data_IF_275243329495
#
_entry.id   IF_275243329495
#
_cell.length_a   1.000
_cell.length_b   1.000
_cell.length_c   1.000
_cell.angle_alpha   90.00
_cell.angle_beta   90.00
_cell.angle_gamma   90.00
#
_symmetry.space_group_name_H-M   'P 1'
#
loop_
_entity.id
_entity.type
_entity.pdbx_description
1 polymer ?
#
# COMPACT_ATOMS: atom_id res chain seq x y z
N UNK A 1 30.15 -63.78 -25.95
CA UNK A 1 30.44 -62.24 -26.51
C UNK A 1 29.69 -60.95 -25.59
N UNK A 2 30.47 -60.05 -24.98
CA UNK A 2 29.56 -59.29 -24.19
C UNK A 2 29.57 -57.70 -25.03
N UNK A 3 28.24 -57.23 -24.50
CA UNK A 3 27.57 -56.36 -25.27
C UNK A 3 28.06 -55.28 -25.24
N UNK A 4 28.18 -54.47 -26.43
CA UNK A 4 29.02 -53.64 -27.26
C UNK A 4 28.46 -51.89 -26.28
N UNK A 5 29.13 -51.35 -25.36
CA UNK A 5 28.73 -50.24 -24.62
C UNK A 5 27.94 -49.02 -25.40
N UNK A 6 26.41 -48.97 -25.37
CA UNK A 6 26.32 -47.68 -26.26
C UNK A 6 26.87 -46.07 -26.17
N UNK A 7 27.47 -45.34 -26.95
CA UNK A 7 27.34 -44.07 -26.37
C UNK A 7 26.35 -42.98 -25.82
N UNK A 8 27.18 -42.35 -25.09
CA UNK A 8 26.45 -41.01 -24.40
C UNK A 8 25.41 -40.38 -25.19
N UNK A 9 24.19 -39.94 -24.66
CA UNK A 9 23.58 -39.07 -25.82
C UNK A 9 24.39 -37.63 -25.96
N UNK A 10 24.90 -36.99 -25.04
CA UNK A 10 25.83 -35.58 -25.41
C UNK A 10 26.86 -36.06 -26.60
N UNK A 11 27.58 -37.20 -26.39
CA UNK A 11 28.44 -37.74 -27.48
C UNK A 11 27.84 -37.87 -29.22
N UNK A 12 26.44 -37.97 -29.25
CA UNK A 12 26.00 -38.29 -30.28
C UNK A 12 24.88 -37.21 -30.71
N UNK A 13 24.72 -36.29 -29.86
CA UNK A 13 24.28 -34.60 -30.29
C UNK A 13 25.88 -33.72 -30.61
N UNK A 14 26.49 -34.05 -30.21
CA UNK A 14 28.19 -33.33 -30.73
C UNK A 14 28.10 -33.89 -32.07
N UNK A 15 28.32 -35.44 -32.41
CA UNK A 15 28.17 -35.49 -34.09
C UNK A 15 27.43 -35.23 -34.46
N UNK A 16 26.13 -35.27 -34.49
CA UNK A 16 25.16 -34.90 -35.21
C UNK A 16 25.60 -33.21 -35.61
N UNK A 17 25.95 -32.31 -34.35
CA UNK A 17 26.19 -31.04 -34.83
C UNK A 17 27.47 -30.93 -35.27
N UNK A 18 28.39 -31.61 -35.36
CA UNK A 18 29.72 -31.49 -36.91
C UNK A 18 29.37 -31.98 -38.23
N UNK A 19 28.59 -32.88 -38.09
CA UNK A 19 27.08 -33.41 -39.59
C UNK A 19 27.01 -32.21 -39.80
N UNK A 20 26.58 -31.00 -39.33
CA UNK A 20 25.69 -30.01 -39.66
C UNK A 20 26.33 -29.13 -40.05
N UNK A 21 27.38 -28.98 -39.34
CA UNK A 21 28.45 -27.66 -39.25
C UNK A 21 29.23 -28.20 -40.92
N UNK A 22 29.70 -29.03 -41.15
CA UNK A 22 30.27 -29.71 -42.16
C UNK A 22 29.46 -29.47 -43.63
N UNK A 23 28.33 -29.96 -43.78
CA UNK A 23 27.46 -29.70 -44.51
C UNK A 23 26.90 -28.52 -44.92
N UNK A 24 26.91 -27.70 -43.65
CA UNK A 24 26.33 -26.28 -43.98
C UNK A 24 27.49 -25.19 -43.98
N UNK A 25 28.98 -25.82 -44.20
CA UNK A 25 30.16 -25.01 -44.33
C UNK A 25 30.00 -24.53 -45.31
N UNK A 26 30.48 -23.15 -45.59
CA UNK A 26 30.54 -21.91 -46.99
C UNK A 26 29.23 -21.58 -47.12
N UNK A 27 28.27 -21.95 -46.55
CA UNK A 27 26.61 -20.84 -46.83
C UNK A 27 26.27 -20.33 -45.68
N UNK A 28 26.69 -20.66 -44.15
CA UNK A 28 26.20 -19.98 -43.49
C UNK A 28 26.24 -17.94 -43.04
N UNK A 29 27.23 -17.94 -44.00
CA UNK A 29 27.98 -16.47 -44.17
C UNK A 29 27.20 -15.74 -45.59
N UNK A 30 26.37 -16.67 -46.09
CA UNK A 30 25.85 -15.83 -47.10
C UNK A 30 24.09 -15.85 -46.69
N UNK A 31 23.81 -14.35 -46.48
CA UNK A 31 22.80 -13.68 -45.91
C UNK A 31 21.33 -14.47 -46.60
N UNK A 32 21.06 -15.25 -48.19
CA UNK A 32 20.24 -15.03 -48.76
C UNK A 32 19.12 -16.51 -48.41
N UNK A 33 18.26 -15.98 -48.51
CA UNK A 33 16.56 -16.51 -48.51
C UNK A 33 16.74 -18.07 -48.71
N UNK A 34 17.15 -18.60 -49.77
CA UNK A 34 17.64 -19.68 -50.03
C UNK A 34 18.04 -20.47 -49.38
N UNK A 35 19.69 -20.26 -48.92
CA UNK A 35 20.15 -20.84 -48.19
C UNK A 35 20.41 -20.75 -46.46
N UNK A 36 19.53 -19.65 -46.36
CA UNK A 36 18.85 -20.00 -45.05
C UNK A 36 17.51 -20.87 -44.74
N UNK A 37 17.01 -21.53 -45.93
CA UNK A 37 16.20 -22.71 -45.92
C UNK A 37 16.63 -23.48 -46.27
N UNK A 38 17.32 -23.84 -46.97
CA UNK A 38 18.36 -24.95 -47.35
C UNK A 38 19.32 -25.16 -45.85
N UNK A 39 19.76 -24.38 -45.38
CA UNK A 39 20.71 -24.58 -44.07
C UNK A 39 19.14 -25.18 -42.74
N UNK A 40 18.06 -24.82 -42.65
CA UNK A 40 17.05 -24.94 -42.25
C UNK A 40 16.53 -27.03 -42.40
N UNK A 41 16.71 -26.86 -43.73
CA UNK A 41 16.42 -28.40 -43.97
C UNK A 41 17.45 -29.26 -43.96
N UNK A 42 18.65 -29.05 -43.94
CA UNK A 42 19.69 -29.85 -43.50
C UNK A 42 19.63 -30.19 -42.19
N UNK A 43 19.85 -28.99 -41.17
CA UNK A 43 19.57 -29.37 -39.52
C UNK A 43 18.25 -30.42 -39.37
N UNK A 44 17.43 -29.68 -39.94
CA UNK A 44 15.86 -31.07 -39.42
C UNK A 44 16.40 -32.19 -40.31
N UNK A 45 16.83 -32.44 -41.49
CA UNK A 45 17.17 -33.64 -41.72
C UNK A 45 18.51 -34.39 -40.67
N UNK A 46 19.38 -33.88 -40.15
CA UNK A 46 20.24 -34.64 -39.11
C UNK A 46 19.45 -34.65 -37.93
N UNK A 47 19.10 -33.83 -37.68
CA UNK A 47 18.41 -33.51 -36.15
C UNK A 47 17.06 -34.87 -36.39
N UNK A 48 16.52 -34.99 -37.42
CA UNK A 48 15.53 -36.12 -37.23
C UNK A 48 15.93 -37.68 -37.89
N UNK A 49 16.76 -37.37 -38.38
CA UNK A 49 17.77 -38.44 -38.75
C UNK A 49 18.22 -39.98 -37.19
N UNK A 50 16.77 -41.21 -37.50
CA UNK A 50 16.94 -42.09 -36.49
C UNK A 50 15.81 -42.12 -35.50
N UNK A 51 14.84 -40.74 -35.61
CA UNK A 51 13.36 -40.58 -35.22
C UNK A 51 12.33 -41.12 -35.59
N UNK A 52 11.78 -42.09 -35.34
CA UNK A 52 10.55 -42.24 -35.74
C UNK A 52 9.63 -41.31 -35.94
N UNK A 53 8.55 -41.36 -37.16
CA UNK A 53 7.22 -39.87 -37.21
C UNK A 53 6.70 -39.63 -36.22
N UNK A 54 6.67 -40.87 -35.03
CA UNK A 54 5.43 -40.78 -34.25
C UNK A 54 6.11 -40.03 -32.87
N UNK A 55 7.26 -39.86 -33.18
CA UNK A 55 8.35 -40.00 -31.51
C UNK A 55 8.72 -37.63 -32.15
N UNK A 56 8.91 -38.16 -33.66
CA UNK A 56 9.05 -36.20 -33.84
C UNK A 56 7.37 -35.46 -33.43
N UNK A 57 6.68 -36.21 -33.60
CA UNK A 57 5.48 -35.55 -33.43
C UNK A 57 4.76 -35.21 -32.06
N UNK A 58 5.43 -36.41 -31.62
CA UNK A 58 5.91 -36.07 -29.39
C UNK A 58 6.29 -34.73 -28.88
N UNK A 59 7.63 -35.02 -29.92
CA UNK A 59 8.43 -33.64 -29.36
C UNK A 59 7.45 -32.27 -29.94
N UNK A 60 7.07 -32.29 -30.83
CA UNK A 60 6.68 -31.02 -31.37
C UNK A 60 5.30 -30.73 -30.54
N UNK A 61 4.45 -32.06 -30.24
CA UNK A 61 3.66 -31.26 -29.40
C UNK A 61 3.88 -30.97 -28.06
N UNK A 62 5.20 -31.42 -27.34
CA UNK A 62 5.60 -31.30 -26.01
C UNK A 62 6.63 -29.76 -26.13
N UNK A 63 6.77 -29.98 -27.26
CA UNK A 63 7.01 -28.26 -27.25
C UNK A 63 6.39 -27.00 -27.61
N UNK A 64 5.05 -27.18 -28.09
CA UNK A 64 4.32 -26.59 -28.01
C UNK A 64 3.56 -26.00 -27.17
N UNK A 65 3.09 -27.32 -26.07
CA UNK A 65 3.06 -27.10 -24.82
C UNK A 65 3.60 -26.23 -23.78
N UNK A 66 5.10 -26.66 -23.89
CA UNK A 66 5.94 -25.66 -23.02
C UNK A 66 5.72 -24.60 -23.62
N UNK A 67 5.58 -23.95 -24.63
CA UNK A 67 5.85 -22.87 -25.20
C UNK A 67 4.23 -22.16 -24.46
N UNK A 68 3.01 -22.71 -24.87
CA UNK A 68 2.19 -22.15 -24.42
C UNK A 68 1.58 -22.21 -22.82
N UNK A 69 2.55 -22.80 -22.35
CA UNK A 69 2.48 -22.71 -20.58
C UNK A 69 3.74 -21.58 -19.85
N UNK A 70 4.07 -21.27 -20.81
CA UNK A 70 5.43 -20.47 -20.59
C UNK A 70 4.37 -19.37 -20.86
N UNK A 71 3.82 -18.94 -21.95
CA UNK A 71 3.28 -17.94 -22.37
C UNK A 71 2.17 -17.35 -21.06
N UNK A 72 1.52 -18.77 -20.89
CA UNK A 72 0.42 -18.76 -19.79
C UNK A 72 1.16 -18.01 -18.95
N UNK A 73 2.43 -18.40 -17.77
CA UNK A 73 2.64 -17.85 -17.07
C UNK A 73 3.34 -16.48 -16.98
N UNK A 74 3.67 -16.27 -18.10
CA UNK A 74 4.33 -14.84 -18.49
C UNK A 74 3.24 -14.11 -18.58
N UNK A 75 1.94 -14.51 -18.71
CA UNK A 75 0.94 -13.84 -19.02
C UNK A 75 -0.12 -13.59 -17.35
N UNK A 76 0.15 -14.46 -17.28
CA UNK A 76 0.02 -14.64 -14.96
C UNK A 76 0.53 -13.64 -14.54
N UNK A 77 2.09 -13.90 -14.52
CA UNK A 77 3.15 -12.75 -14.06
C UNK A 77 2.70 -11.17 -14.35
N UNK A 78 2.18 -11.13 -15.71
CA UNK A 78 1.88 -9.61 -16.02
C UNK A 78 0.75 -8.64 -15.29
N UNK A 79 -0.04 -9.90 -15.10
CA UNK A 79 -1.50 -9.64 -14.36
C UNK A 79 -1.44 -9.66 -13.06
N UNK A 80 -0.50 -10.40 -12.42
CA UNK A 80 0.00 -10.42 -10.53
C UNK A 80 0.65 -8.60 -10.16
N UNK A 81 1.49 -8.42 -11.40
CA UNK A 81 2.49 -7.14 -11.35
C UNK A 81 1.10 -5.93 -11.77
N UNK A 82 -0.12 -5.56 -12.21
CA UNK A 82 -0.52 -4.96 -12.42
C UNK A 82 -1.27 -3.72 -11.02
N UNK A 83 -1.17 -2.92 -11.00
CA UNK A 83 -1.22 -2.38 -9.67
C UNK A 83 -3.05 -2.12 -9.76
N UNK A 84 -3.67 -2.27 -8.65
CA UNK A 84 -4.56 -2.26 -8.52
C UNK A 84 -4.80 -1.02 -8.79
N UNK A 85 -5.68 -0.21 -9.44
CA UNK A 85 -6.05 1.07 -9.22
C UNK A 85 -7.38 1.54 -8.92
N UNK A 86 -7.83 1.94 -8.01
CA UNK A 86 -9.66 2.54 -6.74
C UNK A 86 -9.83 3.32 -8.56
N UNK A 87 -11.88 2.76 -8.37
CA UNK A 87 -12.49 3.51 -9.25
C UNK A 87 -11.96 5.15 -9.24
N UNK A 88 -11.52 6.00 -10.20
CA UNK A 88 -11.95 7.28 -10.48
C UNK A 88 -13.06 7.78 -9.98
N UNK A 89 -12.89 8.81 -8.76
CA UNK A 89 -14.30 9.35 -8.30
C UNK A 89 -13.80 10.57 -8.68
N UNK A 90 -15.43 11.38 -9.74
CA UNK A 90 -15.28 12.47 -10.48
C UNK A 90 -16.09 13.69 -8.93
N UNK A 91 -15.53 14.85 -9.25
CA UNK A 91 -16.66 15.36 -8.17
C UNK A 91 -17.88 16.35 -9.07
N UNK A 92 -18.75 16.43 -8.30
CA UNK A 92 -19.69 16.73 -8.94
C UNK A 92 -20.14 18.03 -9.71
N UNK A 93 -20.09 17.63 -10.96
CA UNK A 93 -19.29 19.08 -11.88
C UNK A 93 -18.68 19.28 -13.10
N UNK A 94 -17.76 18.19 -12.52
CA UNK A 94 -16.59 17.49 -13.61
C UNK A 94 -17.34 17.10 -14.83
N UNK A 95 -16.93 17.25 -16.03
CA UNK A 95 -17.07 16.23 -17.20
C UNK A 95 -16.61 14.84 -17.35
N UNK A 96 -16.84 13.76 -17.84
CA UNK A 96 -16.00 12.69 -17.36
C UNK A 96 -15.62 12.40 -18.76
N UNK A 97 -15.05 13.12 -19.51
CA UNK A 97 -14.68 13.42 -21.09
C UNK A 97 -13.62 14.25 -20.74
N UNK A 98 -13.94 15.14 -19.89
CA UNK A 98 -12.65 15.99 -19.80
C UNK A 98 -11.36 15.46 -18.52
N UNK A 99 -11.63 14.32 -18.25
CA UNK A 99 -10.57 13.77 -17.68
C UNK A 99 -10.07 12.25 -18.00
N UNK A 100 -8.77 12.22 -18.24
CA UNK A 100 -8.21 10.96 -18.82
C UNK A 100 -8.35 9.85 -17.80
N UNK A 101 -8.77 8.97 -18.75
CA UNK A 101 -8.91 7.14 -18.46
C UNK A 101 -7.58 7.10 -17.80
N UNK A 102 -7.88 6.26 -16.52
CA UNK A 102 -6.26 5.86 -16.02
C UNK A 102 -6.00 4.41 -16.32
N UNK A 103 -7.00 3.87 -17.01
CA UNK A 103 -7.14 2.24 -17.64
C UNK A 103 -6.19 2.54 -18.78
N UNK A 104 -6.73 3.89 -19.65
CA UNK A 104 -6.12 3.86 -20.53
C UNK A 104 -4.44 4.57 -20.68
N UNK A 105 -4.35 5.15 -19.63
CA UNK A 105 -3.02 5.80 -19.72
C UNK A 105 -1.87 4.51 -19.13
N UNK A 106 -2.11 3.05 -18.82
CA UNK A 106 -2.03 1.67 -18.91
C UNK A 106 -1.87 1.28 -19.69
N UNK A 107 -2.82 1.43 -20.76
CA UNK A 107 -3.00 0.60 -22.06
C UNK A 107 -3.70 -0.67 -21.66
N UNK A 108 -4.62 -0.88 -20.57
CA UNK A 108 -5.52 -1.77 -20.46
C UNK A 108 -6.93 -1.33 -20.17
N UNK A 109 -7.74 -0.54 -20.65
CA UNK A 109 -8.88 -0.25 -21.08
C UNK A 109 -9.35 -0.61 -21.70
N UNK A 110 -10.56 -1.70 -22.06
CA UNK A 110 -11.33 -2.41 -22.76
C UNK A 110 -12.82 -1.84 -23.16
N UNK A 111 -12.51 -0.32 -22.58
CA UNK A 111 -13.78 0.43 -23.24
C UNK A 111 -13.73 0.97 -24.74
N UNK A 112 -13.09 1.33 -25.02
CA UNK A 112 -12.10 1.75 -26.32
C UNK A 112 -13.25 3.15 -26.21
N UNK A 113 -13.00 3.40 -27.39
CA UNK A 113 -14.18 4.54 -28.06
C UNK A 113 -15.45 5.15 -27.15
N UNK A 114 -16.12 4.01 -26.08
CA UNK A 114 -17.04 4.24 -25.22
C UNK A 114 -16.85 4.11 -23.94
N UNK A 115 -15.59 4.34 -23.89
CA UNK A 115 -15.17 4.79 -22.27
C UNK A 115 -15.70 6.47 -21.79
N UNK A 116 -16.33 5.87 -20.27
CA UNK A 116 -16.42 7.57 -19.70
C UNK A 116 -15.20 8.48 -19.46
N UNK A 117 -14.54 8.03 -19.71
CA UNK A 117 -13.19 9.30 -19.88
C UNK A 117 -12.67 8.95 -21.03
N UNK A 118 -11.78 10.55 -21.10
CA UNK A 118 -10.94 10.42 -22.31
C UNK A 118 -10.16 9.84 -22.60
N UNK A 119 -9.54 9.41 -23.69
CA UNK A 119 -8.84 8.41 -24.40
C UNK A 119 -7.44 9.51 -25.47
N UNK A 120 -7.35 10.33 -24.79
CA UNK A 120 -7.07 11.51 -25.39
C UNK A 120 -5.31 12.25 -24.53
N UNK A 121 -4.54 11.58 -24.66
CA UNK A 121 -3.70 11.86 -23.93
C UNK A 121 -2.95 13.82 -23.60
N UNK A 122 -3.09 14.23 -25.04
CA UNK A 122 -3.63 15.29 -24.74
C UNK A 122 -4.26 16.46 -23.76
N UNK A 123 -4.96 15.76 -23.42
CA UNK A 123 -6.11 16.32 -22.03
C UNK A 123 -5.50 16.55 -20.83
N UNK A 124 -4.62 15.45 -20.58
CA UNK A 124 -3.77 15.92 -19.30
C UNK A 124 -2.94 17.05 -19.40
N UNK A 125 -2.31 17.31 -20.40
CA UNK A 125 -1.53 18.45 -20.60
C UNK A 125 -2.46 19.69 -21.10
N UNK A 126 -3.85 19.75 -20.82
CA UNK A 126 -4.69 21.22 -20.70
C UNK A 126 -5.07 21.31 -19.51
N UNK A 127 -4.15 21.56 -17.93
CA UNK A 127 -4.59 21.88 -17.08
C UNK A 127 -5.77 23.12 -17.45
N UNK A 128 -6.42 23.19 -16.24
CA UNK A 128 -7.69 24.51 -16.14
C UNK A 128 -6.87 25.53 -15.57
N UNK A 129 -7.38 26.68 -16.46
CA UNK A 129 -6.68 27.88 -16.84
C UNK A 129 -7.51 28.36 -15.30
N UNK A 130 -6.59 28.37 -14.18
CA UNK A 130 -6.26 29.15 -13.04
C UNK A 130 -6.73 30.30 -13.26
N UNK A 131 -7.62 30.98 -13.11
CA UNK A 131 -8.54 32.34 -12.95
C UNK A 131 -7.18 33.55 -12.34
N UNK A 132 -6.96 34.56 -13.04
CA UNK A 132 -5.75 35.60 -12.33
C UNK A 132 -6.43 36.26 -10.94
N UNK A 133 -7.72 36.15 -11.40
CA UNK A 133 -8.41 36.81 -9.90
C UNK A 133 -8.56 35.41 -8.34
N UNK A 134 -8.34 34.49 -9.16
CA UNK A 134 -8.45 33.39 -7.72
C UNK A 134 -6.96 33.41 -6.82
N UNK A 135 -7.07 34.69 -6.08
CA UNK A 135 -5.88 35.04 -5.43
C UNK A 135 -5.23 33.89 -4.12
N UNK A 136 -4.71 33.30 -4.65
CA UNK A 136 -3.29 32.05 -3.90
C UNK A 136 -3.33 32.51 -2.48
N UNK A 137 -3.20 33.65 -2.02
CA UNK A 137 -2.91 34.62 -0.63
C UNK A 137 -4.29 34.87 -0.58
N UNK A 138 -5.93 34.30 -0.59
CA UNK A 138 -7.13 35.28 0.09
C UNK A 138 -7.84 35.01 0.72
N UNK A 139 -8.20 33.79 -0.02
CA UNK A 139 -9.31 33.65 0.64
C UNK A 139 -10.00 32.10 0.50
N UNK A 140 -9.18 31.11 0.79
CA UNK A 140 -9.76 29.71 0.60
C UNK A 140 -9.35 28.85 1.53
N UNK A 141 -8.85 29.13 2.61
CA UNK A 141 -8.57 28.25 3.84
C UNK A 141 -8.48 28.79 5.59
N UNK A 142 -9.65 30.31 5.31
CA UNK A 142 -8.80 31.21 6.79
C UNK A 142 -10.29 30.07 7.74
N UNK A 143 -10.74 29.07 7.30
CA UNK A 143 -11.92 28.66 8.87
C UNK A 143 -11.49 27.48 9.54
N UNK A 144 -10.29 26.90 8.71
CA UNK A 144 -9.85 25.49 9.44
C UNK A 144 -8.74 25.87 9.96
N UNK A 145 -8.04 27.26 10.03
CA UNK A 145 -6.52 27.11 10.71
C UNK A 145 -6.49 27.55 12.20
N UNK A 146 -7.05 26.05 12.49
CA UNK A 146 -7.05 26.13 14.06
C UNK A 146 -5.48 26.28 14.58
N UNK A 147 -4.95 27.03 16.02
CA UNK A 147 -3.75 27.33 16.31
C UNK A 147 -3.16 26.51 16.79
N UNK A 148 -3.43 25.38 16.79
CA UNK A 148 -2.79 23.44 17.08
C UNK A 148 -1.77 23.38 15.48
N UNK A 149 -2.24 23.95 14.30
CA UNK A 149 -1.58 23.77 13.07
C UNK A 149 -0.86 25.28 13.11
N UNK A 150 -0.05 26.21 13.60
CA UNK A 150 0.82 26.97 13.63
C UNK A 150 2.24 27.09 13.90
N UNK A 151 3.05 27.38 13.33
CA UNK A 151 4.63 27.23 13.47
C UNK A 151 4.97 27.77 14.27
N UNK A 152 5.99 28.12 14.95
CA UNK A 152 6.57 29.31 16.05
C UNK A 152 6.54 30.52 15.22
N UNK A 153 7.05 30.41 14.21
CA UNK A 153 7.30 31.80 12.70
C UNK A 153 5.82 32.48 12.55
N UNK A 154 5.01 31.50 12.75
CA UNK A 154 3.90 31.74 12.07
C UNK A 154 2.56 32.83 12.63
N UNK A 155 2.94 31.85 14.30
CA UNK A 155 2.45 32.62 15.45
C UNK A 155 3.21 33.56 15.96
N UNK A 156 4.89 33.99 15.62
CA UNK A 156 5.67 35.36 15.99
C UNK A 156 4.79 36.52 14.85
N UNK A 157 4.42 36.31 13.70
CA UNK A 157 3.98 37.02 12.52
C UNK A 157 2.91 37.29 12.78
N UNK A 158 1.57 36.89 13.52
CA UNK A 158 0.55 37.26 13.80
C UNK A 158 0.00 38.10 15.27
N UNK A 159 1.29 37.45 15.90
CA UNK A 159 1.30 38.34 17.41
C UNK A 159 1.76 39.80 16.60
N UNK A 160 2.79 39.85 15.95
CA UNK A 160 3.34 41.38 15.40
C UNK A 160 2.46 42.11 14.61
N UNK A 161 1.70 41.12 13.67
CA UNK A 161 0.52 42.10 12.83
C UNK A 161 -0.65 42.50 13.93
N UNK A 162 -0.85 41.71 15.02
CA UNK A 162 -2.17 42.06 15.49
C UNK A 162 -1.80 42.98 17.12
N UNK A 163 -0.38 42.96 17.46
CA UNK A 163 -0.02 43.63 19.13
C UNK A 163 1.09 44.05 18.66
N UNK A 164 2.03 44.50 17.76
CA UNK A 164 3.53 44.94 16.81
C UNK A 164 2.89 46.80 17.28
N UNK A 165 1.55 47.14 16.69
CA UNK A 165 1.20 48.66 16.82
C UNK A 165 0.70 49.28 18.37
N UNK A 166 0.38 48.16 18.98
CA UNK A 166 -0.23 48.37 20.23
C UNK A 166 1.01 48.42 21.31
N UNK A 167 2.26 47.65 21.06
CA UNK A 167 3.20 47.44 21.55
C UNK A 167 4.12 48.60 21.49
N UNK A 168 4.10 49.78 20.27
CA UNK A 168 4.97 50.33 19.77
C UNK A 168 4.22 51.87 20.33
N UNK A 169 3.38 52.03 20.50
CA UNK A 169 2.56 53.62 20.94
C UNK A 169 2.85 53.29 22.62
N UNK A 170 2.85 52.37 23.49
CA UNK A 170 2.83 52.67 25.17
C UNK A 170 4.30 52.29 25.14
N UNK A 171 4.78 53.60 26.51
CA UNK A 171 5.97 53.24 27.28
C UNK A 171 6.22 51.96 27.75
N UNK A 172 6.24 50.65 27.33
CA UNK A 172 5.64 49.59 27.42
C UNK A 172 7.23 48.36 28.25
N UNK A 173 6.91 48.33 29.32
CA UNK A 173 7.98 47.42 30.47
C UNK A 173 8.38 46.71 29.31
N UNK A 174 9.90 46.01 29.98
CA UNK A 174 10.24 44.80 28.85
C UNK A 174 9.70 43.50 29.46
N UNK A 175 8.81 43.35 30.14
CA UNK A 175 8.00 42.47 30.75
C UNK A 175 6.60 41.88 29.94
N UNK A 176 6.77 40.72 29.91
CA UNK A 176 5.74 40.16 29.18
C UNK A 176 4.31 39.50 29.68
N UNK A 177 3.42 39.78 28.71
CA UNK A 177 2.14 39.84 29.66
C UNK A 177 1.80 37.72 30.19
N UNK A 178 1.39 38.00 31.54
CA UNK A 178 1.64 36.65 32.22
C UNK A 178 0.26 35.53 31.53
N UNK A 179 -0.71 36.73 31.23
CA UNK A 179 -1.82 35.82 30.81
C UNK A 179 -1.61 35.92 29.06
N UNK A 180 -0.96 36.89 28.66
CA UNK A 180 -0.85 35.71 27.13
C UNK A 180 0.37 34.75 26.66
N UNK A 181 1.33 34.58 28.15
CA UNK A 181 2.23 33.26 27.75
C UNK A 181 1.45 32.39 28.39
N UNK A 182 0.18 32.33 29.19
CA UNK A 182 -0.95 30.97 29.74
C UNK A 182 -1.60 30.74 28.45
N UNK A 183 -2.31 32.02 27.96
CA UNK A 183 -2.91 31.46 26.70
C UNK A 183 -2.06 31.07 25.47
N UNK A 184 -0.58 31.38 24.87
CA UNK A 184 0.05 30.55 23.91
C UNK A 184 0.29 29.42 24.78
N UNK A 185 0.17 29.07 25.88
CA UNK A 185 1.01 27.14 26.68
C UNK A 185 -0.32 26.90 26.55
N UNK A 186 -2.01 27.91 26.87
CA UNK A 186 -2.82 26.77 26.58
C UNK A 186 -3.43 26.31 25.10
N UNK A 187 -2.90 27.02 24.47
CA UNK A 187 -3.66 27.15 22.78
C UNK A 187 -4.80 27.87 22.76
N UNK A 188 -5.28 28.89 23.61
CA UNK A 188 -6.29 29.43 23.54
C UNK A 188 -6.01 31.09 22.86
N UNK A 189 -4.58 31.46 22.37
CA UNK A 189 -4.48 32.67 21.65
C UNK A 189 -5.18 32.14 20.13
N UNK A 190 -5.77 33.47 20.21
CA UNK A 190 -6.85 33.17 18.61
C UNK A 190 -6.99 34.13 18.06
N UNK A 191 -7.74 34.23 16.78
CA UNK A 191 -8.23 35.93 16.35
C UNK A 191 -9.40 36.23 17.28
N UNK A 192 -9.99 35.82 18.28
CA UNK A 192 -10.49 36.32 19.11
C UNK A 192 -10.36 36.69 20.77
N UNK A 193 -8.69 36.28 20.65
CA UNK A 193 -8.37 36.52 21.89
C UNK A 193 -8.18 38.02 22.69
N UNK A 194 -8.56 38.39 23.54
CA UNK A 194 -8.40 39.40 24.39
C UNK A 194 -8.00 38.84 25.48
N UNK A 195 -6.62 39.86 26.02
CA UNK A 195 -6.09 39.86 27.39
C UNK A 195 -7.26 40.34 28.35
N UNK A 196 -7.08 39.58 29.65
CA UNK A 196 -7.69 39.63 31.03
C UNK A 196 -7.19 40.81 31.55
N UNK A 197 -6.67 41.81 31.42
CA UNK A 197 -6.26 43.19 31.15
C UNK A 197 -6.32 44.14 30.32
N UNK A 198 -7.31 43.64 29.54
CA UNK A 198 -7.82 44.74 28.44
C UNK A 198 -7.10 44.58 27.45
N UNK A 199 -7.47 45.57 26.47
CA UNK A 199 -6.67 46.59 25.49
C UNK A 199 -5.82 47.37 25.71
N UNK A 200 -6.24 47.81 27.10
CA UNK A 200 -4.98 49.14 28.00
C UNK A 200 -3.88 48.02 28.89
N UNK A 201 -3.63 46.86 28.78
CA UNK A 201 -2.86 45.88 29.38
C UNK A 201 -1.37 46.57 29.55
N UNK A 202 -0.56 46.62 30.30
CA UNK A 202 0.78 47.42 30.81
C UNK A 202 1.73 46.84 30.27
N UNK A 203 1.58 45.36 29.54
CA UNK A 203 2.76 44.50 29.65
C UNK A 203 3.03 43.93 28.30
N UNK A 204 3.99 43.58 27.63
CA UNK A 204 4.02 43.49 25.86
C UNK A 204 2.88 42.03 25.79
N UNK A 205 2.12 41.92 24.97
CA UNK A 205 1.75 40.74 24.21
C UNK A 205 2.84 40.64 22.76
N UNK A 206 3.64 39.76 23.49
CA UNK A 206 5.14 39.57 22.10
C UNK A 206 6.08 38.14 22.87
N UNK A 207 6.18 36.65 22.20
CA UNK A 207 6.90 35.71 22.89
C UNK A 207 8.54 36.21 22.90
N UNK A 208 8.97 36.03 24.21
CA UNK A 208 10.65 36.57 24.02
C UNK A 208 11.21 35.84 23.17
N UNK A 209 12.42 36.32 22.33
CA UNK A 209 13.07 36.04 22.12
C UNK A 209 13.57 34.68 23.03
N UNK A 210 13.50 33.14 22.50
CA UNK A 210 14.27 32.16 22.84
C UNK A 210 13.35 31.26 23.82
N UNK A 211 11.76 32.14 24.42
CA UNK A 211 11.02 31.25 24.90
C UNK A 211 10.45 30.11 24.03
N UNK A 212 11.02 28.26 24.22
CA UNK A 212 10.28 27.48 23.73
C UNK A 212 9.15 26.71 24.52
N UNK A 213 8.10 27.17 24.01
CA UNK A 213 6.58 26.04 24.42
C UNK A 213 6.92 24.77 25.18
N UNK A 214 6.05 24.65 26.23
CA UNK A 214 6.01 23.16 27.57
C UNK A 214 6.29 22.05 26.41
N UNK A 215 5.02 22.00 25.61
CA UNK A 215 4.91 20.82 24.50
C UNK A 215 6.11 20.84 23.46
N UNK A 216 7.00 21.87 22.85
CA UNK A 216 7.97 22.00 22.32
C UNK A 216 9.58 20.95 22.75
N UNK A 217 9.32 21.37 23.64
CA UNK A 217 10.06 20.90 25.16
C UNK A 217 10.49 19.58 25.09
N UNK A 218 9.00 19.16 25.56
CA UNK A 218 8.74 17.88 25.39
C UNK A 218 8.97 16.97 24.24
N UNK A 219 8.56 17.37 22.98
CA UNK A 219 8.96 17.06 21.54
C UNK A 219 10.44 16.63 21.56
N UNK A 220 11.12 17.75 21.65
CA UNK A 220 12.69 17.44 21.70
C UNK A 220 13.42 16.63 22.89
N UNK A 221 12.78 16.86 23.74
CA UNK A 221 13.24 15.65 24.82
C UNK A 221 12.76 14.07 24.14
N UNK A 222 11.93 13.90 23.71
CA UNK A 222 11.11 12.65 23.42
C UNK A 222 12.25 12.12 21.99
N UNK A 223 12.49 13.03 21.22
CA UNK A 223 13.82 12.86 20.08
C UNK A 223 14.63 12.90 20.36
N UNK A 224 15.38 13.35 21.61
CA UNK A 224 16.12 12.98 21.81
C UNK A 224 16.76 11.60 22.99
N UNK A 225 15.76 10.70 23.34
CA UNK A 225 15.69 9.56 23.94
C UNK A 225 15.81 8.78 22.66
N UNK A 226 15.49 8.94 21.55
CA UNK A 226 15.59 7.85 20.46
C UNK A 226 17.48 8.24 19.75
N UNK A 227 18.21 7.45 21.02
CA UNK A 227 19.27 7.46 20.55
C UNK A 227 19.65 6.35 19.16
N UNK A 228 20.34 7.58 18.38
CA UNK A 228 20.74 7.20 16.65
C UNK A 228 20.73 5.79 16.20
N UNK A 229 20.51 4.86 15.96
CA UNK A 229 21.40 3.25 15.59
C UNK A 229 22.71 3.65 15.58
N UNK A 230 23.34 4.74 15.32
CA UNK A 230 25.05 4.63 15.01
C UNK A 230 25.46 4.84 16.40
N UNK A 231 24.51 5.31 17.23
CA UNK A 231 25.51 5.51 18.52
C UNK A 231 25.07 4.45 19.32
N UNK A 232 23.79 3.55 19.28
CA UNK A 232 23.61 2.51 19.78
C UNK A 232 24.30 1.00 19.17
N UNK A 233 24.97 1.59 18.04
CA UNK A 233 25.79 0.45 17.31
C UNK A 233 27.42 0.54 18.03
N UNK A 234 27.76 1.84 18.15
CA UNK A 234 29.00 2.47 18.38
C UNK A 234 29.23 2.06 20.03
N UNK A 235 28.23 2.66 20.90
CA UNK A 235 28.46 1.45 21.99
C UNK A 235 28.36 0.30 22.24
N UNK A 236 27.37 -0.46 21.32
CA UNK A 236 28.08 -1.82 21.56
C UNK A 236 29.22 -2.54 20.98
N UNK A 237 30.18 -1.70 19.91
CA UNK A 237 31.20 -1.86 19.71
C UNK A 237 31.88 -2.13 21.17
N UNK A 238 31.85 -0.53 21.46
CA UNK A 238 32.79 -0.59 22.51
C UNK A 238 32.66 -1.55 23.79
N UNK A 239 31.41 -2.07 23.73
CA UNK A 239 30.94 -2.77 24.74
C UNK A 239 31.74 -4.51 24.53
N UNK A 240 31.59 -4.94 23.23
CA UNK A 240 32.42 -6.13 23.05
C UNK A 240 34.30 -6.41 23.56
N UNK A 241 34.52 -6.61 24.33
CA UNK A 241 35.23 -6.87 24.62
C UNK A 241 36.50 -7.85 23.35
N UNK A 242 37.52 -7.72 24.14
CA UNK A 242 38.82 -7.96 23.11
C UNK A 242 38.88 -9.44 22.84
N UNK A 243 38.49 -10.20 23.43
CA UNK A 243 38.25 -11.75 23.00
C UNK A 243 36.86 -12.22 22.13
N UNK A 244 36.66 -11.45 20.53
CA UNK A 244 35.77 -11.83 19.49
C UNK A 244 36.41 -12.79 18.56
N UNK A 245 34.92 -13.68 18.11
CA UNK A 245 35.44 -14.78 17.78
C UNK A 245 35.89 -14.05 16.00
N UNK A 246 36.72 -14.71 15.88
CA UNK A 246 36.52 -14.55 14.33
C UNK A 246 35.44 -14.89 13.03
N UNK A 247 34.96 -14.45 12.32
CA UNK A 247 33.91 -15.11 11.38
C UNK A 247 34.54 -15.42 10.02
N UNK A 248 35.05 -16.95 10.64
CA UNK A 248 34.82 -17.97 9.45
C UNK A 248 33.75 -18.83 8.80
N UNK A 249 33.61 -19.81 7.66
CA UNK A 249 32.74 -20.07 7.04
C UNK A 249 31.89 -21.10 8.04
N UNK A 250 33.29 -22.20 8.79
CA UNK A 250 32.62 -23.01 10.15
C UNK A 250 31.97 -22.10 11.44
N UNK A 251 32.69 -21.13 11.82
CA UNK A 251 32.00 -20.35 12.72
C UNK A 251 30.57 -19.92 12.39
N UNK A 252 30.45 -19.15 11.32
CA UNK A 252 29.08 -18.89 10.42
C UNK A 252 28.44 -20.05 9.92
N UNK A 253 28.49 -21.25 9.75
CA UNK A 253 27.69 -21.96 9.36
C UNK A 253 26.69 -22.73 11.01
N UNK A 254 28.14 -22.63 11.91
CA UNK A 254 27.53 -22.66 13.17
C UNK A 254 26.78 -22.10 14.16
N UNK A 255 27.41 -20.54 13.99
CA UNK A 255 25.98 -19.61 14.03
C UNK A 255 24.48 -19.32 13.19
N UNK A 256 24.48 -19.82 12.26
CA UNK A 256 23.54 -20.11 11.44
C UNK A 256 22.33 -21.02 11.78
N UNK A 257 23.11 -21.98 11.98
CA UNK A 257 22.30 -23.64 12.66
C UNK A 257 21.62 -23.05 14.02
N UNK A 258 22.80 -22.60 14.27
CA UNK A 258 21.88 -21.99 15.97
C UNK A 258 20.93 -20.96 15.97
N UNK A 259 21.29 -19.91 15.30
CA UNK A 259 19.79 -19.11 14.66
C UNK A 259 18.74 -19.40 14.23
N UNK A 260 18.81 -20.73 13.11
CA UNK A 260 17.49 -20.85 12.92
C UNK A 260 16.98 -22.06 13.79
N UNK A 261 17.84 -22.65 15.09
CA UNK A 261 17.53 -23.03 16.04
C UNK A 261 16.66 -22.71 17.10
N UNK A 262 16.81 -21.54 17.46
CA UNK A 262 16.84 -20.27 18.30
C UNK A 262 15.60 -20.14 17.52
N UNK A 263 15.26 -19.38 16.47
CA UNK A 263 14.19 -18.86 15.81
C UNK A 263 12.97 -20.05 15.71
N UNK A 264 13.40 -21.45 15.66
CA UNK A 264 12.35 -22.23 15.90
C UNK A 264 11.90 -22.48 17.29
N UNK A 265 12.67 -22.44 17.94
CA UNK A 265 12.62 -22.90 19.54
C UNK A 265 11.69 -21.55 20.19
N UNK A 266 12.14 -20.00 19.48
CA UNK A 266 11.26 -19.25 20.07
C UNK A 266 9.82 -19.28 19.41
N UNK A 267 9.69 -19.53 17.94
CA UNK A 267 7.74 -20.26 16.93
C UNK A 267 6.98 -21.04 18.00
N UNK A 268 7.71 -21.98 18.68
CA UNK A 268 7.18 -22.98 19.35
C UNK A 268 6.86 -22.66 20.98
N UNK A 269 7.48 -21.46 21.35
CA UNK A 269 7.63 -21.06 22.40
C UNK A 269 6.51 -19.97 22.41
N UNK A 270 6.26 -19.11 21.13
CA UNK A 270 5.10 -18.65 21.30
C UNK A 270 3.84 -18.79 21.07
N UNK A 271 3.55 -20.20 20.09
CA UNK A 271 3.17 -21.08 19.42
C UNK A 271 2.47 -21.66 21.18
N UNK A 272 3.13 -22.24 22.29
CA UNK A 272 2.94 -22.21 23.35
C UNK A 272 2.19 -21.67 23.87
N UNK A 273 2.60 -19.88 24.13
CA UNK A 273 2.00 -18.70 24.92
C UNK A 273 0.79 -18.82 24.16
N UNK A 274 0.54 -18.59 22.74
CA UNK A 274 -0.56 -18.48 22.56
C UNK A 274 -1.42 -19.43 22.75
N UNK A 275 -1.06 -21.23 23.17
CA UNK A 275 -1.97 -21.78 23.26
C UNK A 275 -2.59 -22.05 24.80
N UNK A 276 -1.73 -21.79 25.22
CA UNK A 276 -1.87 -21.59 27.23
C UNK A 276 -2.68 -20.10 27.25
N UNK A 277 -2.65 -19.12 26.51
CA UNK A 277 -3.61 -18.22 26.65
C UNK A 277 -5.16 -18.16 25.61
N UNK A 278 -4.95 -19.35 24.58
CA UNK A 278 -6.47 -19.88 24.40
C UNK A 278 -6.90 -20.60 25.32
N UNK A 279 -6.06 -21.53 26.15
CA UNK A 279 -7.18 -22.24 26.68
C UNK A 279 -7.26 -21.95 28.21
N UNK A 280 -6.80 -20.48 28.48
CA UNK A 280 -6.57 -19.89 29.93
C UNK A 280 -7.93 -19.21 29.74
N UNK A 281 -7.82 -18.23 28.19
CA UNK A 281 -8.94 -16.78 28.29
C UNK A 281 -10.37 -17.45 27.63
N UNK A 282 -9.88 -18.67 26.81
CA UNK A 282 -11.06 -18.87 26.45
C UNK A 282 -11.89 -17.98 24.82
N UNK A 283 -10.82 -17.19 24.37
CA UNK A 283 -11.12 -15.80 23.64
C UNK A 283 -10.37 -15.60 22.32
N UNK A 284 -10.87 -16.35 20.84
CA UNK A 284 -10.22 -16.54 19.85
C UNK A 284 -9.71 -15.20 19.41
N UNK A 285 -9.51 -14.36 19.88
CA UNK A 285 -9.20 -12.82 19.30
C UNK A 285 -7.31 -12.95 19.61
N UNK A 286 -6.55 -13.03 18.32
CA UNK A 286 -5.61 -13.24 17.53
C UNK A 286 -4.98 -14.39 17.16
N UNK A 287 -5.45 -15.46 16.56
CA UNK A 287 -5.28 -16.28 15.98
C UNK A 287 -5.63 -16.26 14.76
N UNK A 288 -4.97 -16.45 13.15
CA UNK A 288 -5.50 -16.52 11.87
C UNK A 288 -6.22 -17.54 11.61
N UNK A 289 -7.28 -17.02 10.70
CA UNK A 289 -8.20 -18.55 10.75
C UNK A 289 -7.58 -19.45 10.09
N UNK A 290 -6.65 -19.62 9.45
CA UNK A 290 -5.33 -20.88 9.06
C UNK A 290 -4.73 -21.32 10.48
N UNK A 291 -4.18 -20.70 11.49
CA UNK A 291 -3.44 -21.34 12.33
C UNK A 291 -5.11 -21.70 13.61
N UNK A 292 -6.08 -21.54 13.61
CA UNK A 292 -7.55 -21.79 14.26
C UNK A 292 -7.62 -23.46 13.49
N UNK A 293 -7.53 -23.43 12.53
CA UNK A 293 -7.80 -25.15 11.38
C UNK A 293 -6.20 -25.74 12.38
N UNK A 294 -5.54 -25.51 12.59
CA UNK A 294 -4.30 -26.70 12.72
C UNK A 294 -4.45 -26.80 14.44
N UNK A 295 -4.79 -25.87 14.83
CA UNK A 295 -4.67 -26.08 16.02
C UNK A 295 -6.11 -26.55 17.27
N UNK A 296 -7.03 -26.60 16.74
CA UNK A 296 -8.32 -27.83 17.74
C UNK A 296 -9.34 -27.83 16.49
N UNK A 297 -8.69 -29.05 15.72
CA UNK A 297 -10.21 -29.15 14.21
C UNK A 297 -11.11 -29.65 15.40
N UNK A 298 -11.41 -29.89 16.25
CA UNK A 298 -12.66 -30.26 17.17
C UNK A 298 -13.82 -29.12 17.59
N UNK A 299 -12.89 -27.73 17.34
CA UNK A 299 -13.71 -26.62 17.59
C UNK A 299 -14.74 -26.16 16.73
N UNK A 300 -14.81 -26.79 15.86
CA UNK A 300 -15.45 -26.76 14.62
C UNK A 300 -16.88 -27.55 14.46
N UNK A 301 -16.72 -28.51 15.17
CA UNK A 301 -17.45 -29.73 15.58
C UNK A 301 -18.80 -29.49 16.55
N UNK A 302 -18.72 -28.65 17.38
CA UNK A 302 -19.36 -27.95 18.67
C UNK A 302 -20.26 -26.67 18.18
N UNK A 303 -19.84 -26.02 16.87
CA UNK A 303 -20.46 -24.79 16.13
C UNK A 303 -21.76 -25.39 15.70
N UNK A 304 -21.82 -26.40 15.23
CA UNK A 304 -22.41 -26.97 14.49
C UNK A 304 -24.11 -27.30 15.27
N UNK A 305 -24.08 -27.48 16.62
CA UNK A 305 -25.27 -27.81 17.68
C UNK A 305 -25.48 -26.50 18.76
N UNK A 306 -24.80 -25.77 17.99
CA UNK A 306 -25.64 -24.08 19.41
C UNK A 306 -25.95 -23.31 18.22
N UNK A 307 -25.78 -23.42 16.68
CA UNK A 307 -26.72 -22.60 15.92
C UNK A 307 -27.79 -23.04 15.35
N UNK A 308 -28.50 -23.64 15.88
CA UNK A 308 -29.97 -23.63 15.70
C UNK A 308 -31.06 -23.41 16.66
N UNK A 309 -30.77 -22.65 17.52
CA UNK A 309 -31.81 -22.53 18.49
C UNK A 309 -32.27 -20.57 18.99
N UNK A 310 -31.57 -19.98 18.20
CA UNK A 310 -31.82 -18.60 18.01
C UNK A 310 -31.62 -17.49 17.03
N UNK A 311 -31.86 -17.69 16.19
CA UNK A 311 -32.71 -16.82 14.65
C UNK A 311 -34.31 -17.60 14.89
N UNK A 312 -34.93 -16.67 15.30
CA UNK A 312 -36.59 -16.16 15.18
C UNK A 312 -36.79 -15.60 13.69
N UNK A 313 -36.40 -16.12 12.73
CA UNK A 313 -37.10 -15.92 11.13
C UNK A 313 -38.25 -15.65 11.27
N UNK A 314 -39.15 -14.65 11.60
CA UNK A 314 -40.19 -14.27 11.72
C UNK A 314 -41.01 -14.28 10.12
N UNK A 315 -41.48 -15.68 9.41
CA UNK A 315 -42.20 -15.27 8.01
C UNK A 315 -43.06 -14.38 7.73
N UNK A 316 -42.82 -13.49 6.89
CA UNK A 316 -44.00 -12.04 6.01
C UNK A 316 -44.15 -12.78 5.21
N UNK A 317 -45.17 -13.97 5.41
CA UNK A 317 -46.63 -14.23 4.09
C UNK A 317 -46.81 -13.03 3.89
N UNK A 318 -46.91 -12.84 2.45
CA UNK A 318 -47.53 -12.18 1.49
C UNK A 318 -49.05 -13.03 1.56
N UNK A 319 -49.92 -12.56 1.14
CA UNK A 319 -51.09 -13.27 0.95
C UNK A 319 -51.90 -12.26 0.08
N UNK A 320 -52.22 -12.24 -1.61
CA UNK A 320 -52.68 -11.18 -2.17
C UNK A 320 -54.25 -12.74 -1.67
N UNK A 321 -54.95 -11.56 -1.28
CA UNK A 321 -56.42 -11.86 -1.70
C UNK A 321 -57.25 -10.63 -2.08
N UNK A 322 -57.96 -10.93 -3.31
CA UNK A 322 -59.07 -9.51 -4.29
C UNK A 322 -59.90 -9.38 -3.23
N UNK A 323 -60.20 -7.77 -3.38
CA UNK A 323 -61.91 -7.27 -3.88
C UNK A 323 -62.46 -5.96 -3.00
N UNK A 324 -62.84 -5.29 -3.52
CA UNK A 324 -64.54 -4.43 -3.30
C UNK A 324 -64.66 -3.56 -2.08
N UNK A 325 -64.78 -2.04 -2.26
CA UNK A 325 -65.45 -1.41 -2.15
C UNK A 325 -65.60 -1.19 -0.40
N UNK A 326 -65.08 0.01 -0.17
CA UNK A 326 -66.42 1.09 0.53
C UNK A 326 -65.71 2.56 0.67
N UNK A 327 -66.30 3.52 -0.45
CA UNK A 327 -66.42 4.93 -0.06
C UNK A 327 -67.29 5.88 0.93
N UNK A 328 -66.44 5.98 2.20
CA UNK A 328 -67.50 6.67 2.85
C UNK A 328 -66.65 8.50 3.68
N UNK A 329 -66.73 9.29 3.07
CA UNK A 329 -66.87 10.80 3.65
C UNK A 329 -67.05 10.86 5.04
N UNK A 330 -66.16 11.24 5.54
CA UNK A 330 -66.61 12.52 6.76
C UNK A 330 -65.40 13.24 7.36
N UNK A 331 -65.38 14.68 7.07
CA UNK A 331 -65.16 15.71 7.37
C UNK A 331 -65.49 16.15 9.03
N UNK A 332 -65.09 17.21 9.03
CA UNK A 332 -65.56 17.82 10.76
C UNK A 332 -64.21 17.16 11.82
N UNK A 333 -63.36 17.88 12.32
CA UNK A 333 -64.13 19.50 12.59
C UNK A 333 -62.57 20.59 13.47
N UNK A 334 -62.56 21.16 12.75
CA UNK A 334 -61.57 22.46 13.13
C UNK A 334 -61.28 22.54 14.94
N UNK A 335 -60.45 23.59 15.26
CA UNK A 335 -60.28 23.40 16.98
C UNK A 335 -59.25 24.85 17.27
N UNK A 336 -58.24 25.47 15.87
CA UNK A 336 -57.75 26.78 16.61
C UNK A 336 -58.54 27.52 17.80
N UNK A 337 -57.90 27.91 18.99
CA UNK A 337 -58.43 29.71 19.54
C UNK A 337 -57.38 29.59 20.01
N UNK A 338 -56.96 31.15 19.27
CA UNK A 338 -55.48 31.93 20.34
C UNK A 338 -56.10 32.32 21.46
N UNK A 339 -55.87 32.62 22.37
CA UNK A 339 -55.01 34.14 23.28
C UNK A 339 -53.79 34.13 23.82
#
# INVERSE_FOLDING_TARGET
>A
MPPKQQASKKTIDKAKAKIIEDKTFGLKNKKGTKNQKFIAQVQNQVQNAGKSAREIAKLQEEKEKRKEEKKKADLELLTLFKPVIGQQLLAAGTDPKSVLCMYFKQGSCTKGAKCKFSHDLAVERKAEKRSLYDDINGSGNKENETMANWDDAELADVVEKRHGEDNRKKNATQIVCKFFLEAVENNTYGWFWTCQNGAACQYKHALPPGFMLKRDRKLLDEQKETISLEDLIESERAALGGCVTKVTLESFLAWKKRKIEEKKLQLVKDEEKKRNDFVKHGRLLGLSGREMFTFNPELIANDDEDADNDIDYKHRSDDESEDEDDDEEHNETDGQATV
#
